data_IF_364878792350
#
_entry.id   IF_364878792350
#
_cell.length_a   1.000
_cell.length_b   1.000
_cell.length_c   1.000
_cell.angle_alpha   90.00
_cell.angle_beta   90.00
_cell.angle_gamma   90.00
#
_symmetry.space_group_name_H-M   'P 1'
#
loop_
_entity.id
_entity.type
_entity.pdbx_description
1 polymer ?
#
# COMPACT_ATOMS: atom_id res chain seq x y z
N UNK A 1 37.80 -19.52 -81.91
CA UNK A 1 38.10 -20.89 -80.94
C UNK A 1 37.91 -20.54 -79.89
N UNK A 2 37.12 -21.68 -78.97
CA UNK A 2 36.63 -22.45 -77.50
C UNK A 2 38.06 -21.75 -76.62
N UNK A 3 37.31 -21.44 -75.44
CA UNK A 3 37.68 -22.15 -74.20
C UNK A 3 36.78 -21.38 -72.79
N UNK A 4 36.86 -22.21 -72.07
CA UNK A 4 35.60 -22.55 -71.19
C UNK A 4 35.75 -21.73 -69.88
N UNK A 5 35.29 -21.33 -69.60
CA UNK A 5 34.81 -21.61 -67.52
C UNK A 5 35.80 -21.40 -66.94
N UNK A 6 35.37 -20.86 -65.25
CA UNK A 6 34.93 -21.32 -64.06
C UNK A 6 34.11 -20.15 -63.15
N UNK A 7 33.11 -20.56 -62.58
CA UNK A 7 32.19 -19.87 -61.56
C UNK A 7 33.26 -19.86 -60.30
N UNK A 8 33.38 -19.30 -59.42
CA UNK A 8 32.93 -19.28 -57.74
C UNK A 8 32.31 -18.36 -57.38
N UNK A 9 31.76 -18.51 -56.33
CA UNK A 9 30.63 -17.41 -55.23
C UNK A 9 31.37 -17.01 -54.22
N UNK A 10 31.21 -16.11 -53.50
CA UNK A 10 31.61 -16.11 -52.03
C UNK A 10 31.08 -14.81 -51.80
N UNK A 11 30.41 -14.67 -50.75
CA UNK A 11 29.29 -13.52 -49.84
C UNK A 11 29.42 -13.07 -48.63
N UNK A 12 30.02 -12.08 -47.98
CA UNK A 12 29.11 -10.76 -47.48
C UNK A 12 30.53 -10.60 -46.67
N UNK A 13 29.67 -8.94 -46.14
CA UNK A 13 28.75 -8.13 -45.77
C UNK A 13 28.78 -7.96 -44.23
N UNK A 14 29.11 -6.28 -44.12
CA UNK A 14 29.29 -5.95 -42.87
C UNK A 14 28.32 -4.58 -42.76
N UNK A 15 27.16 -4.68 -42.05
CA UNK A 15 27.03 -3.46 -41.64
C UNK A 15 25.74 -3.48 -40.08
N UNK A 16 25.99 -2.28 -39.33
CA UNK A 16 25.38 -2.50 -38.08
C UNK A 16 23.80 -2.44 -38.18
N UNK A 17 23.49 -3.15 -36.97
CA UNK A 17 21.51 -2.88 -36.93
C UNK A 17 21.04 -2.02 -35.79
N UNK A 18 20.73 -0.77 -35.75
CA UNK A 18 20.02 -0.10 -35.08
C UNK A 18 18.77 -0.32 -34.74
N UNK A 19 17.94 -1.32 -33.95
CA UNK A 19 16.78 -1.30 -33.89
C UNK A 19 15.83 0.07 -32.78
N UNK A 20 14.90 0.76 -34.41
CA UNK A 20 13.97 1.52 -33.48
C UNK A 20 12.55 0.80 -33.45
N UNK A 21 12.07 0.78 -32.31
CA UNK A 21 10.32 0.44 -31.76
C UNK A 21 9.97 1.77 -32.39
N UNK A 22 8.96 1.57 -33.14
CA UNK A 22 7.61 2.25 -33.55
C UNK A 22 6.68 1.98 -32.99
N UNK A 23 5.95 3.11 -31.43
CA UNK A 23 4.56 3.06 -31.16
C UNK A 23 3.56 3.92 -32.05
N UNK A 24 3.20 3.14 -32.46
CA UNK A 24 2.05 3.74 -33.28
C UNK A 24 0.80 3.88 -32.85
N UNK A 25 -0.15 4.99 -32.66
CA UNK A 25 -1.68 5.06 -31.53
C UNK A 25 -2.64 5.03 -33.11
N UNK A 26 -3.29 4.14 -33.56
CA UNK A 26 -4.72 4.28 -34.33
C UNK A 26 -5.72 3.95 -33.80
N UNK A 27 -6.38 4.53 -33.86
CA UNK A 27 -8.34 4.18 -33.47
C UNK A 27 -8.80 3.64 -34.34
N UNK A 28 -9.31 2.25 -34.09
CA UNK A 28 -10.60 1.82 -34.80
C UNK A 28 -10.95 1.10 -33.81
N UNK A 29 -12.78 0.82 -33.88
CA UNK A 29 -13.33 -0.06 -33.82
C UNK A 29 -13.14 -1.39 -34.36
N UNK A 30 -12.73 -2.33 -33.39
CA UNK A 30 -13.11 -3.67 -33.65
C UNK A 30 -12.94 -4.86 -35.10
N UNK A 31 -11.25 -5.19 -35.11
CA UNK A 31 -11.23 -6.64 -35.46
C UNK A 31 -9.12 -6.69 -35.57
N UNK A 32 -9.12 -8.10 -35.16
CA UNK A 32 -7.60 -8.53 -35.75
C UNK A 32 -6.42 -8.11 -36.23
N UNK A 33 -4.67 -8.32 -35.57
CA UNK A 33 -3.98 -8.88 -36.37
C UNK A 33 -2.85 -7.54 -37.40
N UNK A 34 -1.72 -7.56 -36.21
CA UNK A 34 -0.29 -7.58 -36.48
C UNK A 34 0.57 -6.67 -37.33
N UNK A 35 1.40 -5.63 -36.62
CA UNK A 35 2.64 -4.98 -36.82
C UNK A 35 3.41 -4.87 -38.70
N UNK A 36 3.52 -3.97 -38.92
CA UNK A 36 4.69 -2.94 -38.21
C UNK A 36 6.11 -2.32 -39.43
N UNK A 37 6.20 -1.28 -39.50
CA UNK A 37 7.68 -0.31 -39.59
C UNK A 37 7.45 1.01 -40.70
N UNK A 38 8.12 1.98 -40.32
CA UNK A 38 8.96 2.62 -39.72
C UNK A 38 9.36 4.38 -40.31
N UNK A 39 9.44 5.12 -39.48
CA UNK A 39 10.41 6.11 -39.48
C UNK A 39 10.45 6.83 -38.36
N UNK A 40 12.25 7.40 -38.87
CA UNK A 40 13.74 8.00 -37.77
C UNK A 40 12.73 9.10 -37.33
N UNK A 41 13.21 8.92 -35.89
CA UNK A 41 13.37 10.42 -34.99
C UNK A 41 14.55 10.55 -34.13
N UNK A 42 15.29 11.62 -33.66
CA UNK A 42 16.13 12.41 -32.44
C UNK A 42 15.23 14.21 -32.68
N UNK A 43 14.73 13.73 -31.04
CA UNK A 43 14.65 15.10 -30.09
C UNK A 43 13.21 14.46 -29.20
N UNK A 44 13.18 14.84 -28.41
CA UNK A 44 12.09 15.56 -27.02
C UNK A 44 10.81 14.06 -26.88
N UNK A 45 11.09 12.81 -26.52
CA UNK A 45 9.76 12.04 -27.17
C UNK A 45 10.33 10.94 -25.58
N UNK A 46 10.98 10.89 -24.91
CA UNK A 46 11.52 9.44 -23.65
C UNK A 46 10.94 10.05 -22.72
N UNK A 47 10.16 11.88 -22.65
CA UNK A 47 9.43 12.17 -21.54
C UNK A 47 8.12 11.85 -20.95
N UNK A 48 7.45 11.39 -22.21
CA UNK A 48 6.19 11.31 -22.42
C UNK A 48 5.93 9.70 -22.02
N UNK A 49 6.64 8.61 -21.72
CA UNK A 49 5.97 7.24 -21.70
C UNK A 49 6.58 6.98 -19.56
N UNK A 50 6.99 7.87 -19.34
CA UNK A 50 7.61 8.09 -18.06
C UNK A 50 6.12 8.47 -16.85
N UNK A 51 5.46 8.88 -17.22
CA UNK A 51 4.46 9.22 -16.47
C UNK A 51 3.51 8.55 -15.87
N UNK A 52 3.45 8.36 -14.00
CA UNK A 52 2.49 7.45 -13.37
C UNK A 52 0.87 7.96 -13.64
N UNK A 53 1.05 9.17 -12.99
CA UNK A 53 0.06 10.74 -12.89
C UNK A 53 0.15 11.47 -12.42
N UNK A 54 -0.83 12.18 -12.05
CA UNK A 54 -0.57 13.58 -11.05
C UNK A 54 -0.15 13.94 -9.66
N UNK A 55 -0.39 12.30 -8.96
CA UNK A 55 0.51 12.37 -7.48
C UNK A 55 1.91 11.86 -7.64
N UNK A 56 2.36 11.95 -8.61
CA UNK A 56 4.22 11.65 -8.63
C UNK A 56 4.72 13.01 -9.56
N UNK A 57 6.06 13.10 -9.61
CA UNK A 57 6.72 13.77 -10.52
C UNK A 57 6.42 13.28 -11.90
N UNK A 58 6.38 14.53 -12.59
CA UNK A 58 6.17 14.20 -14.06
C UNK A 58 7.22 13.17 -14.67
N UNK A 59 8.51 13.03 -14.28
CA UNK A 59 9.78 12.04 -14.32
C UNK A 59 9.62 10.39 -13.85
N UNK A 60 9.04 10.66 -13.38
CA UNK A 60 8.25 9.32 -12.25
C UNK A 60 7.73 8.06 -12.91
N UNK A 61 8.72 6.95 -13.17
CA UNK A 61 7.84 5.92 -13.60
C UNK A 61 6.84 4.33 -13.13
N UNK A 62 6.35 3.63 -13.60
CA UNK A 62 6.05 2.45 -12.64
C UNK A 62 7.12 1.33 -13.16
N UNK A 63 7.36 0.38 -12.07
CA UNK A 63 8.41 -0.71 -12.04
C UNK A 63 7.98 -2.02 -11.26
N UNK A 64 8.56 -2.95 -11.74
CA UNK A 64 8.33 -3.67 -10.70
C UNK A 64 8.92 -4.86 -10.28
N UNK A 65 10.36 -3.68 -10.43
CA UNK A 65 11.63 -4.33 -9.44
C UNK A 65 12.07 -2.35 -8.78
N UNK A 66 13.12 -2.57 -7.38
CA UNK A 66 13.33 -1.66 -6.93
C UNK A 66 14.67 -1.04 -7.88
N UNK A 67 15.03 0.06 -7.76
CA UNK A 67 16.56 0.76 -7.90
C UNK A 67 17.46 -0.07 -7.02
N UNK A 68 18.45 0.27 -7.92
CA UNK A 68 19.90 0.03 -7.12
C UNK A 68 19.74 1.42 -5.82
N UNK A 69 20.13 0.95 -4.12
CA UNK A 69 19.97 1.89 -3.24
C UNK A 69 18.43 2.10 -2.23
N UNK A 70 17.66 1.69 -3.07
CA UNK A 70 16.12 1.68 -2.58
C UNK A 70 15.99 0.11 -1.83
N UNK A 71 16.39 -1.02 -2.55
CA UNK A 71 16.09 -2.05 -1.56
C UNK A 71 16.68 -3.14 -2.54
N UNK A 72 15.94 -4.18 -2.73
CA UNK A 72 16.98 -5.65 -2.76
C UNK A 72 15.57 -6.41 -3.69
N UNK A 73 16.02 -7.41 -4.34
CA UNK A 73 15.10 -8.39 -5.33
C UNK A 73 14.25 -9.33 -4.07
N UNK A 74 14.85 -9.48 -3.22
CA UNK A 74 14.40 -10.00 -2.00
C UNK A 74 12.98 -9.49 -1.57
N UNK A 75 13.25 -7.95 -1.19
CA UNK A 75 12.27 -7.01 -0.67
C UNK A 75 11.42 -6.68 -1.84
N UNK A 76 11.17 -6.61 -3.55
CA UNK A 76 10.51 -6.98 -4.39
C UNK A 76 9.49 -7.86 -4.02
N UNK A 77 10.09 -9.27 -4.04
CA UNK A 77 9.71 -10.71 -3.53
C UNK A 77 8.52 -10.86 -2.75
N UNK A 78 9.06 -9.81 -1.09
CA UNK A 78 8.40 -9.91 0.20
C UNK A 78 7.27 -8.92 -0.41
N UNK A 79 7.27 -7.88 -0.81
CA UNK A 79 6.28 -6.54 -0.84
C UNK A 79 5.36 -7.58 -2.18
N UNK A 80 5.41 -8.05 -2.61
CA UNK A 80 4.34 -8.84 -4.02
C UNK A 80 3.75 -9.85 -3.41
N UNK A 81 4.06 -10.65 -2.57
CA UNK A 81 3.64 -12.07 -1.65
C UNK A 81 3.01 -11.35 -0.57
N UNK A 82 3.21 -10.42 -0.18
CA UNK A 82 2.65 -9.53 0.86
C UNK A 82 0.96 -8.69 0.71
N UNK A 83 1.19 -8.40 -0.54
CA UNK A 83 0.35 -8.14 -1.58
C UNK A 83 -0.86 -9.21 -1.39
N UNK A 84 -0.48 -10.10 -2.34
CA UNK A 84 -1.17 -11.63 -2.04
C UNK A 84 -1.56 -12.19 -0.77
N UNK A 85 -1.25 -11.93 0.30
CA UNK A 85 -0.99 -12.91 1.61
C UNK A 85 -2.33 -11.87 1.98
N UNK A 86 -1.95 -10.48 1.92
CA UNK A 86 -3.02 -9.25 2.57
C UNK A 86 -4.60 -9.61 2.14
N UNK A 87 -4.54 -9.61 0.70
CA UNK A 87 -5.64 -9.87 -0.46
C UNK A 87 -6.27 -10.93 0.13
N UNK A 88 -5.55 -12.46 0.43
CA UNK A 88 -6.12 -14.03 0.61
C UNK A 88 -6.75 -13.65 1.95
N UNK A 89 -5.82 -12.91 2.78
CA UNK A 89 -6.69 -13.30 4.35
C UNK A 89 -8.19 -12.41 4.24
N UNK A 90 -8.04 -10.88 3.53
CA UNK A 90 -9.30 -10.36 3.79
C UNK A 90 -10.35 -10.56 3.04
N UNK A 91 -10.01 -11.01 1.67
CA UNK A 91 -10.74 -11.37 0.69
C UNK A 91 -10.84 -12.66 -0.09
N UNK A 92 -9.58 -13.65 0.49
CA UNK A 92 -9.73 -15.29 -0.31
C UNK A 92 -9.08 -15.24 -1.72
N UNK A 93 -8.94 -16.63 -1.50
CA UNK A 93 -8.18 -16.92 -2.63
C UNK A 93 -9.10 -16.58 -4.34
N UNK A 94 -10.92 -16.35 -4.15
CA UNK A 94 -11.52 -16.45 -5.50
C UNK A 94 -11.27 -14.60 -6.28
N UNK A 95 -10.77 -13.64 -5.67
CA UNK A 95 -10.52 -12.35 -5.78
C UNK A 95 -9.03 -12.20 -6.17
N UNK A 96 -8.92 -11.58 -7.51
CA UNK A 96 -7.37 -10.56 -7.56
C UNK A 96 -6.72 -9.75 -7.21
N UNK A 97 -5.24 -10.30 -6.44
CA UNK A 97 -4.83 -8.87 -5.96
C UNK A 97 -4.80 -7.42 -6.80
N UNK A 98 -4.79 -6.63 -6.13
CA UNK A 98 -4.81 -4.89 -6.75
C UNK A 98 -3.35 -5.00 -7.09
N UNK A 99 -3.41 -4.12 -8.64
CA UNK A 99 -2.27 -4.41 -9.20
C UNK A 99 -0.92 -3.40 -8.52
N UNK A 100 -0.03 -4.13 -7.92
CA UNK A 100 1.22 -3.32 -7.23
C UNK A 100 2.33 -3.46 -8.10
N UNK A 101 2.90 -2.05 -8.37
CA UNK A 101 3.82 -1.27 -8.62
C UNK A 101 4.52 -0.37 -7.76
N UNK A 102 6.06 -0.28 -8.21
CA UNK A 102 6.73 0.44 -7.76
C UNK A 102 7.00 2.07 -8.23
N UNK A 103 7.22 2.80 -7.67
CA UNK A 103 7.05 4.37 -8.29
C UNK A 103 8.86 4.90 -8.10
N UNK A 104 9.23 5.09 -9.49
CA UNK A 104 11.12 4.96 -9.60
C UNK A 104 11.12 6.69 -9.80
N UNK A 105 12.00 7.31 -9.56
CA UNK A 105 12.15 9.11 -10.21
C UNK A 105 13.73 9.09 -9.86
N UNK A 106 14.55 8.21 -10.52
CA UNK A 106 16.42 8.07 -10.32
C UNK A 106 16.55 7.99 -8.41
N UNK A 107 17.28 8.77 -7.84
CA UNK A 107 17.96 8.66 -6.55
C UNK A 107 17.54 9.50 -6.11
N UNK A 108 16.24 10.20 -6.20
CA UNK A 108 15.50 11.70 -5.75
C UNK A 108 14.79 10.90 -4.98
N UNK A 109 15.13 10.30 -3.65
CA UNK A 109 14.09 9.71 -2.60
C UNK A 109 12.87 9.88 -2.34
N UNK A 110 13.00 11.35 -2.11
CA UNK A 110 11.87 12.48 -1.39
C UNK A 110 11.04 12.67 -2.09
N UNK A 111 11.34 12.26 -4.00
CA UNK A 111 9.88 12.65 -4.77
C UNK A 111 9.49 11.51 -4.76
N UNK A 112 9.44 10.54 -4.37
CA UNK A 112 8.29 9.25 -4.27
C UNK A 112 8.24 8.52 -2.84
N UNK A 113 8.45 9.85 -1.59
CA UNK A 113 7.88 9.52 -0.62
C UNK A 113 6.29 9.75 -0.31
N UNK A 114 5.77 8.34 -0.76
CA UNK A 114 4.39 8.14 -0.79
C UNK A 114 3.90 6.81 -1.53
N UNK A 115 3.00 6.42 -1.28
CA UNK A 115 2.04 5.06 -1.24
C UNK A 115 0.53 5.64 -1.63
N UNK A 116 0.21 4.81 -2.37
CA UNK A 116 -1.55 5.34 -3.10
C UNK A 116 -2.26 3.95 -3.29
N UNK A 117 -3.13 4.10 -3.18
CA UNK A 117 -4.19 3.36 -3.09
C UNK A 117 -5.51 4.03 -4.07
N UNK A 118 -5.48 3.33 -5.05
CA UNK A 118 -6.24 3.52 -6.07
C UNK A 118 -7.47 2.83 -5.96
N UNK A 119 -8.70 3.75 -6.38
CA UNK A 119 -10.45 3.24 -6.24
C UNK A 119 -10.18 1.87 -7.74
N UNK A 120 -9.56 1.94 -8.69
CA UNK A 120 -9.62 0.90 -9.84
C UNK A 120 -8.32 0.18 -9.24
N UNK A 121 -8.44 -0.35 -8.10
CA UNK A 121 -8.06 -1.83 -7.86
C UNK A 121 -6.53 -1.74 -8.08
N UNK A 122 -5.69 -0.31 -7.80
CA UNK A 122 -4.16 -0.38 -8.02
C UNK A 122 -3.37 0.02 -6.91
N UNK A 123 -2.22 -0.27 -6.56
CA UNK A 123 -1.82 0.14 -4.89
C UNK A 123 -0.13 0.81 -5.90
N UNK A 124 -0.01 1.67 -5.49
CA UNK A 124 1.46 2.22 -6.13
C UNK A 124 2.48 2.83 -5.14
N UNK A 125 3.49 2.14 -4.88
CA UNK A 125 4.54 2.84 -3.80
C UNK A 125 5.23 2.94 -4.20
N UNK A 126 6.30 4.70 -3.61
CA UNK A 126 7.45 5.00 -4.02
C UNK A 126 8.68 4.64 -3.23
N UNK A 127 9.55 4.38 -4.05
CA UNK A 127 10.86 4.01 -3.91
C UNK A 127 11.45 4.64 -2.68
N UNK A 128 11.10 5.93 -2.08
CA UNK A 128 11.92 6.82 -1.49
C UNK A 128 10.97 6.29 0.01
N UNK A 129 9.64 6.39 0.34
CA UNK A 129 9.32 5.60 1.41
C UNK A 129 9.29 4.05 1.51
N UNK A 130 9.39 3.44 0.56
CA UNK A 130 10.29 2.09 0.75
C UNK A 130 11.39 1.77 1.57
N UNK A 131 12.31 2.95 0.96
CA UNK A 131 13.56 2.94 1.45
C UNK A 131 13.90 3.29 2.73
N UNK A 132 13.30 4.18 3.42
CA UNK A 132 13.20 5.09 4.58
C UNK A 132 12.50 4.24 5.22
N UNK A 133 11.67 3.50 5.58
CA UNK A 133 10.41 2.65 5.50
C UNK A 133 11.89 1.57 6.09
N UNK A 134 12.52 0.55 5.05
CA UNK A 134 13.65 -0.15 5.05
C UNK A 134 14.88 0.25 6.55
N UNK A 135 15.28 1.60 5.91
CA UNK A 135 16.34 1.61 6.76
C UNK A 135 16.17 1.79 8.00
N UNK A 136 14.10 2.09 8.73
CA UNK A 136 14.14 2.14 10.30
C UNK A 136 13.94 0.71 10.53
N UNK A 137 13.73 0.17 9.79
CA UNK A 137 13.52 -1.39 9.79
C UNK A 137 14.11 -2.34 9.17
N UNK A 138 15.20 -3.07 9.51
CA UNK A 138 15.48 -3.82 7.93
C UNK A 138 15.14 -5.26 7.81
N UNK A 139 13.56 -5.51 8.62
CA UNK A 139 12.93 -6.65 8.86
C UNK A 139 11.65 -6.27 7.79
N UNK A 140 11.70 -5.58 7.01
CA UNK A 140 10.71 -4.78 6.20
C UNK A 140 8.94 -4.86 6.76
N UNK A 141 9.07 -4.81 8.53
CA UNK A 141 7.57 -4.46 8.71
C UNK A 141 7.24 -3.25 8.54
N UNK A 142 7.66 -2.42 8.47
CA UNK A 142 7.61 -0.77 8.51
C UNK A 142 6.74 -1.16 6.84
N UNK A 143 7.43 -1.55 5.95
CA UNK A 143 6.80 -1.80 4.45
C UNK A 143 5.71 -2.43 4.58
N UNK A 144 5.55 -3.28 5.26
CA UNK A 144 4.17 -4.58 5.27
C UNK A 144 3.05 -3.94 5.96
N UNK A 145 3.09 -3.14 6.94
CA UNK A 145 2.37 -1.86 7.30
C UNK A 145 1.72 -1.11 6.96
N UNK A 146 2.72 -0.34 5.94
CA UNK A 146 2.29 0.45 4.83
C UNK A 146 1.68 -0.08 4.22
N UNK A 147 2.02 -1.19 3.51
CA UNK A 147 1.16 -2.15 2.11
C UNK A 147 -0.40 -2.63 2.96
N UNK A 148 -0.05 -3.06 4.00
CA UNK A 148 -1.25 -3.40 4.77
C UNK A 148 -2.51 -2.28 4.75
N UNK A 149 -2.21 -0.75 5.15
CA UNK A 149 -2.84 0.18 5.29
C UNK A 149 -3.65 0.34 4.18
N UNK A 150 -2.55 0.57 3.00
CA UNK A 150 -2.53 1.21 1.37
C UNK A 150 -4.14 -0.46 1.06
N UNK A 151 -3.72 -1.22 1.69
CA UNK A 151 -4.77 -2.33 1.49
C UNK A 151 -6.34 -2.05 1.92
N UNK A 152 -6.02 -1.40 3.21
CA UNK A 152 -7.36 -1.08 3.78
C UNK A 152 -8.24 -0.18 3.18
N UNK A 153 -7.69 0.71 2.32
CA UNK A 153 -7.96 1.54 1.41
C UNK A 153 -9.26 0.77 0.28
N UNK A 154 -8.30 -0.40 -0.39
CA UNK A 154 -8.77 -1.18 -0.91
C UNK A 154 -10.12 -2.25 -0.91
N UNK A 155 -9.84 -1.89 0.95
CA UNK A 155 -11.18 -2.96 1.40
C UNK A 155 -12.29 -1.91 1.30
N UNK A 156 -12.17 -0.53 1.94
CA UNK A 156 -13.19 0.50 1.64
C UNK A 156 -13.43 1.05 0.48
N UNK A 157 -13.32 0.91 -1.11
CA UNK A 157 -13.52 0.95 -2.08
C UNK A 157 -14.19 -0.29 -2.39
N UNK A 158 -13.76 -1.60 -2.08
CA UNK A 158 -14.43 -2.90 -2.47
C UNK A 158 -16.18 -2.83 -1.41
N UNK A 159 -16.20 -2.69 -0.62
CA UNK A 159 -17.25 -2.53 0.04
C UNK A 159 -17.89 -1.41 0.81
N UNK A 160 -17.79 -0.52 -0.07
CA UNK A 160 -18.29 1.19 0.46
C UNK A 160 -18.46 1.59 1.80
N UNK A 161 -16.61 1.17 2.14
CA UNK A 161 -16.31 1.78 3.77
C UNK A 161 -15.42 3.05 3.61
N UNK A 162 -15.37 3.69 4.93
CA UNK A 162 -16.12 3.35 6.22
C UNK A 162 -17.72 3.91 6.17
N UNK A 163 -18.43 3.15 6.93
CA UNK A 163 -19.52 3.47 7.10
C UNK A 163 -19.69 5.15 8.00
N UNK A 164 -19.15 5.13 8.61
CA UNK A 164 -19.03 5.93 9.34
C UNK A 164 -18.43 7.40 8.16
N UNK A 165 -19.00 8.82 8.43
CA UNK A 165 -19.18 9.76 7.45
C UNK A 165 -18.71 10.90 8.44
N UNK A 166 -17.83 12.12 8.17
CA UNK A 166 -17.04 12.36 8.32
C UNK A 166 -16.95 13.32 6.88
N UNK A 167 -17.20 15.11 7.71
CA UNK A 167 -16.22 16.17 6.74
C UNK A 167 -15.29 15.80 6.25
N UNK A 168 -13.96 14.91 6.58
CA UNK A 168 -12.79 14.82 6.94
C UNK A 168 -12.07 13.84 6.25
N UNK A 169 -11.02 13.72 6.08
CA UNK A 169 -10.45 11.86 5.55
C UNK A 169 -10.23 11.09 6.84
N UNK A 170 -10.62 11.95 7.99
CA UNK A 170 -9.84 11.46 8.99
C UNK A 170 -10.33 9.66 9.39
N UNK A 171 -11.98 9.29 9.40
CA UNK A 171 -12.41 8.14 9.24
C UNK A 171 -11.94 6.80 8.66
N UNK A 172 -11.53 6.97 7.16
CA UNK A 172 -11.14 6.77 6.50
C UNK A 172 -9.56 6.29 6.45
N UNK A 173 -8.80 7.12 7.18
CA UNK A 173 -7.00 6.89 7.69
C UNK A 173 -7.59 5.93 8.68
N UNK A 174 -7.66 6.60 10.17
CA UNK A 174 -7.91 5.30 11.09
C UNK A 174 -8.78 4.40 11.02
N UNK A 175 -9.42 3.85 10.05
CA UNK A 175 -9.91 2.49 9.74
C UNK A 175 -8.84 2.02 8.80
N UNK A 176 -8.29 2.53 8.10
CA UNK A 176 -6.93 1.58 7.28
C UNK A 176 -6.02 1.45 8.46
N UNK A 177 -5.58 2.46 9.20
CA UNK A 177 -4.51 1.79 10.28
C UNK A 177 -4.97 0.50 11.06
N UNK A 178 -6.54 0.79 11.27
CA UNK A 178 -6.84 -0.33 12.06
C UNK A 178 -7.00 -1.48 11.43
N UNK A 179 -7.32 -1.59 10.15
CA UNK A 179 -7.10 -2.53 9.49
C UNK A 179 -5.47 -3.33 9.23
N UNK A 180 -4.59 -2.46 8.88
CA UNK A 180 -3.55 -2.77 9.33
C UNK A 180 -3.03 -3.59 10.16
N UNK A 181 -3.20 -2.80 11.38
CA UNK A 181 -2.89 -3.58 12.95
C UNK A 181 -3.49 -4.76 12.80
N UNK A 182 -4.85 -5.04 12.70
CA UNK A 182 -5.72 -6.67 12.85
C UNK A 182 -4.85 -7.08 11.90
N UNK A 183 -4.33 -6.89 10.77
CA UNK A 183 -3.43 -8.08 9.76
C UNK A 183 -2.44 -8.09 10.34
N UNK A 184 -1.53 -7.19 10.76
CA UNK A 184 -0.28 -7.50 11.22
C UNK A 184 -0.28 -8.63 12.22
N UNK A 185 -1.42 -8.51 13.54
CA UNK A 185 -1.63 -9.84 13.85
C UNK A 185 -1.75 -10.76 13.74
N UNK A 186 -3.05 -10.87 13.16
CA UNK A 186 -3.20 -12.34 12.55
C UNK A 186 -3.49 -12.68 11.59
N UNK A 187 -2.90 -11.77 10.35
CA UNK A 187 -2.63 -12.06 9.08
C UNK A 187 -0.82 -12.27 8.62
N UNK A 188 -0.36 -11.57 9.53
CA UNK A 188 0.98 -11.73 9.49
C UNK A 188 1.70 -12.40 10.83
N UNK A 189 1.11 -13.02 11.81
CA UNK A 189 1.43 -13.43 12.44
C UNK A 189 2.21 -12.89 13.89
N UNK A 190 2.41 -11.84 13.88
CA UNK A 190 2.62 -10.84 15.67
C UNK A 190 1.43 -10.73 16.42
N UNK A 191 2.38 -11.64 17.53
CA UNK A 191 1.70 -12.17 18.84
C UNK A 191 1.44 -10.38 20.15
N UNK A 192 2.21 -10.44 20.09
CA UNK A 192 2.39 -9.13 21.21
C UNK A 192 2.53 -8.08 20.17
N UNK A 193 2.28 -6.28 20.96
CA UNK A 193 1.90 -5.26 20.00
C UNK A 193 3.62 -4.49 20.58
N UNK A 194 4.39 -4.84 21.00
CA UNK A 194 5.62 -4.57 21.45
C UNK A 194 6.40 -5.09 19.91
N UNK A 195 6.08 -6.12 19.45
CA UNK A 195 6.70 -6.54 18.42
C UNK A 195 6.59 -5.88 16.76
N UNK A 196 5.29 -5.04 16.93
CA UNK A 196 4.84 -4.26 15.99
C UNK A 196 4.85 -2.72 16.03
N UNK A 197 5.26 -2.22 17.48
CA UNK A 197 5.13 -1.19 17.68
C UNK A 197 6.09 0.19 17.33
N UNK A 198 7.50 -0.65 16.46
CA UNK A 198 8.25 0.43 15.73
C UNK A 198 7.26 0.86 13.91
N UNK A 199 6.73 -0.41 13.51
CA UNK A 199 5.66 0.07 12.34
C UNK A 199 4.85 1.49 12.82
N UNK A 200 4.74 1.56 13.92
CA UNK A 200 3.54 2.87 14.30
C UNK A 200 3.81 4.06 14.13
N UNK A 201 5.39 4.27 13.94
CA UNK A 201 5.61 5.45 13.80
C UNK A 201 5.61 5.97 12.44
N UNK A 202 5.32 4.95 11.50
CA UNK A 202 4.83 5.28 10.21
C UNK A 202 3.40 6.41 10.18
N UNK A 203 2.59 5.36 11.17
CA UNK A 203 1.06 6.23 10.32
C UNK A 203 1.29 7.16 11.56
N UNK A 204 1.74 7.47 12.56
CA UNK A 204 2.51 8.45 13.45
C UNK A 204 2.95 9.53 12.63
N UNK A 205 3.76 9.63 11.80
CA UNK A 205 4.78 10.47 10.51
C UNK A 205 3.26 11.26 9.41
N UNK A 206 2.54 10.46 9.29
CA UNK A 206 1.45 11.05 8.19
C UNK A 206 -0.30 11.65 8.93
N UNK A 207 0.05 11.26 10.21
CA UNK A 207 -1.04 12.04 11.16
C UNK A 207 -0.59 13.84 10.84
N UNK A 208 -2.12 14.15 11.04
CA UNK A 208 -1.95 15.99 10.84
C UNK A 208 -2.76 16.87 11.94
N UNK A 209 -2.84 17.93 12.52
CA UNK A 209 -3.25 19.10 13.20
C UNK A 209 -4.27 19.59 12.84
N UNK A 210 -4.05 19.66 11.68
CA UNK A 210 -5.15 20.10 10.47
C UNK A 210 -6.88 20.20 10.89
N UNK A 211 -7.24 19.83 11.95
CA UNK A 211 -8.75 19.14 12.18
C UNK A 211 -9.74 19.47 11.91
N UNK A 212 -9.44 20.96 11.16
CA UNK A 212 -10.89 21.28 10.16
C UNK A 212 -10.90 21.25 8.85
N UNK A 213 -9.50 20.55 8.23
CA UNK A 213 -8.96 20.62 6.87
C UNK A 213 -9.95 19.24 6.28
N UNK A 214 -10.46 19.16 5.27
CA UNK A 214 -11.41 18.19 4.46
C UNK A 214 -10.26 17.13 4.21
N UNK A 215 -8.77 17.31 3.70
CA UNK A 215 -8.10 16.70 4.14
C UNK A 215 -7.64 15.63 5.51
N UNK A 216 -8.05 16.60 6.81
CA UNK A 216 -7.71 15.82 7.93
C UNK A 216 -7.46 14.34 8.00
N UNK A 217 -5.94 13.65 8.22
CA UNK A 217 -6.49 12.64 8.23
C UNK A 217 -6.22 11.71 9.64
N UNK A 218 -6.48 12.51 10.43
CA UNK A 218 -5.81 12.18 12.24
C UNK A 218 -4.97 12.63 12.37
N UNK A 219 -5.05 12.90 14.21
CA UNK A 219 -3.73 13.45 14.50
C UNK A 219 -2.91 11.85 14.77
N UNK A 220 -1.40 12.68 14.56
CA UNK A 220 -0.69 11.38 14.94
C UNK A 220 -0.83 10.20 16.24
N UNK A 221 -1.42 11.09 17.08
CA UNK A 221 -1.91 10.11 18.25
C UNK A 221 -3.15 9.69 18.16
N UNK A 222 -4.06 9.88 17.26
CA UNK A 222 -5.16 9.26 16.71
C UNK A 222 -4.97 7.96 16.10
N UNK A 223 -3.88 8.57 14.66
CA UNK A 223 -3.17 6.88 14.09
C UNK A 223 -2.96 5.90 14.78
N UNK A 224 -1.62 6.13 15.94
CA UNK A 224 -1.58 5.37 16.78
C UNK A 224 -2.85 4.50 17.30
N UNK A 225 -3.29 5.21 18.10
CA UNK A 225 -4.56 4.33 19.13
C UNK A 225 -5.43 3.32 17.74
N UNK A 226 -5.58 3.89 16.64
CA UNK A 226 -6.78 3.02 15.86
C UNK A 226 -6.02 1.60 15.20
N UNK A 227 -4.54 1.88 15.61
CA UNK A 227 -3.96 0.82 15.49
C UNK A 227 -3.87 0.06 16.61
N UNK A 228 -3.68 -0.05 17.14
CA UNK A 228 -3.93 -0.45 18.78
C UNK A 228 -5.28 -1.44 19.10
N UNK A 229 -6.02 -0.28 18.52
CA UNK A 229 -7.51 -1.11 18.32
C UNK A 229 -7.43 -2.11 17.52
N UNK A 230 -7.31 -1.83 16.34
CA UNK A 230 -6.75 -2.75 15.31
C UNK A 230 -6.73 -4.49 15.87
N UNK A 231 -5.35 -4.27 16.38
CA UNK A 231 -4.66 -5.35 16.62
C UNK A 231 -5.32 -5.72 17.64
N UNK A 232 -6.21 -5.60 18.87
CA UNK A 232 -6.87 -5.84 19.97
C UNK A 232 -8.12 -6.56 19.47
N UNK A 233 -8.98 -5.96 18.48
CA UNK A 233 -9.46 -6.61 17.61
C UNK A 233 -9.53 -7.61 17.11
N UNK A 234 -8.23 -7.98 16.26
CA UNK A 234 -7.59 -9.57 15.94
C UNK A 234 -7.37 -10.11 16.92
N UNK A 235 -7.44 -10.44 18.16
CA UNK A 235 -7.36 -11.58 18.92
C UNK A 235 -7.99 -12.48 18.86
N UNK A 236 -6.94 -13.63 19.23
CA UNK A 236 -7.04 -14.50 18.51
C UNK A 236 -8.56 -15.30 19.03
N UNK A 237 -8.83 -15.27 20.55
CA UNK A 237 -10.17 -15.45 21.27
C UNK A 237 -11.10 -14.52 20.31
N UNK A 238 -11.09 -14.12 19.44
CA UNK A 238 -12.36 -13.61 18.60
C UNK A 238 -12.07 -14.00 17.58
N UNK A 239 -13.58 -14.53 16.66
CA UNK A 239 -13.66 -14.75 15.59
C UNK A 239 -12.68 -13.94 14.68
N UNK A 240 -12.43 -14.52 13.79
CA UNK A 240 -12.07 -13.17 12.06
C UNK A 240 -12.99 -12.71 11.69
N UNK A 241 -12.73 -11.09 11.70
CA UNK A 241 -14.04 -10.22 11.07
C UNK A 241 -13.80 -10.44 9.82
N UNK A 242 -14.92 -10.13 8.78
CA UNK A 242 -14.86 -9.70 7.84
C UNK A 242 -14.65 -8.15 7.69
N UNK A 243 -14.29 -7.83 6.62
CA UNK A 243 -14.21 -5.89 6.53
C UNK A 243 -15.35 -5.36 6.76
N UNK A 244 -16.47 -5.90 6.36
CA UNK A 244 -17.73 -4.83 7.24
C UNK A 244 -18.10 -5.04 8.75
N UNK A 245 -17.83 -6.52 9.14
CA UNK A 245 -17.64 -6.43 10.69
C UNK A 245 -16.61 -6.29 11.57
N UNK A 246 -15.68 -5.61 10.81
CA UNK A 246 -14.26 -5.00 11.44
C UNK A 246 -14.43 -3.57 11.12
N UNK A 247 -15.44 -3.04 9.95
CA UNK A 247 -15.82 -1.64 10.65
C UNK A 247 -16.66 -1.37 11.29
N UNK A 248 -18.18 -1.90 11.26
CA UNK A 248 -18.59 -1.84 12.70
C UNK A 248 -18.14 -1.68 14.10
N UNK A 249 -17.55 -3.10 14.01
CA UNK A 249 -17.01 -2.74 15.51
C UNK A 249 -15.83 -1.98 16.24
N UNK A 250 -15.06 -1.51 14.43
CA UNK A 250 -13.96 -0.64 14.54
C UNK A 250 -14.20 1.12 15.54
N UNK A 251 -15.74 1.07 14.69
CA UNK A 251 -16.39 2.55 14.89
C UNK A 251 -17.11 2.42 16.38
N UNK A 252 -17.24 1.24 16.57
CA UNK A 252 -18.52 1.23 17.58
C UNK A 252 -17.52 1.22 19.07
N UNK A 253 -16.37 0.86 19.07
CA UNK A 253 -15.46 1.14 20.22
C UNK A 253 -14.16 2.72 20.44
N UNK A 254 -14.25 2.98 19.10
CA UNK A 254 -13.35 4.11 18.61
C UNK A 254 -14.19 5.46 19.05
N UNK A 255 -14.78 5.36 18.92
CA UNK A 255 -16.32 6.46 18.47
C UNK A 255 -16.30 7.02 20.24
N UNK A 256 -15.96 5.90 20.95
CA UNK A 256 -16.02 5.75 22.78
C UNK A 256 -14.88 6.30 22.69
N UNK A 257 -13.67 6.10 22.27
CA UNK A 257 -12.31 6.48 22.45
C UNK A 257 -12.44 7.57 22.45
N UNK A 258 -12.79 8.37 21.22
CA UNK A 258 -12.69 9.84 20.83
C UNK A 258 -13.59 10.78 21.91
N UNK A 259 -14.96 10.14 22.21
CA UNK A 259 -15.46 10.99 23.02
C UNK A 259 -15.68 10.55 24.49
N UNK A 260 -14.54 9.81 24.75
CA UNK A 260 -14.10 9.14 26.49
C UNK A 260 -15.56 8.88 27.09
N UNK A 261 -16.15 8.32 25.82
CA UNK A 261 -18.04 7.37 26.59
C UNK A 261 -17.61 6.34 26.26
N UNK A 262 -17.97 4.97 27.03
CA UNK A 262 -18.10 4.17 26.24
C UNK A 262 -19.34 3.76 26.45
N UNK A 263 -19.75 2.73 25.32
CA UNK A 263 -20.93 1.60 25.40
C UNK A 263 -21.05 0.30 26.64
N UNK A 264 -21.65 0.22 27.04
CA UNK A 264 -21.46 -1.29 27.89
C UNK A 264 -21.94 -2.55 27.23
N UNK A 265 -22.68 -2.41 26.41
CA UNK A 265 -23.66 -3.45 25.41
C UNK A 265 -22.38 -3.59 24.25
N UNK A 266 -22.22 -5.39 24.09
CA UNK A 266 -21.35 -5.71 23.21
C UNK A 266 -21.95 -5.39 21.66
N UNK A 267 -21.09 -5.07 20.62
CA UNK A 267 -21.47 -5.41 19.72
C UNK A 267 -21.61 -6.55 18.86
N UNK A 268 -22.86 -6.62 17.67
CA UNK A 268 -23.09 -8.05 17.18
C UNK A 268 -21.81 -8.45 16.89
N UNK A 269 -21.71 -10.08 16.48
CA UNK A 269 -20.50 -10.33 16.08
C UNK A 269 -19.43 -10.84 17.21
N UNK A 270 -19.14 -10.04 17.92
CA UNK A 270 -17.98 -10.00 18.92
C UNK A 270 -18.48 -10.81 20.10
N UNK A 271 -17.46 -11.88 20.26
CA UNK A 271 -17.15 -12.61 21.56
C UNK A 271 -17.48 -11.63 22.75
N UNK A 272 -17.79 -12.52 24.02
CA UNK A 272 -17.90 -11.66 24.89
C UNK A 272 -16.82 -11.34 25.58
N UNK A 273 -15.39 -12.22 26.01
CA UNK A 273 -13.99 -12.33 26.18
C UNK A 273 -13.30 -11.29 25.19
N UNK A 274 -13.86 -10.96 24.05
CA UNK A 274 -12.96 -10.49 23.02
C UNK A 274 -13.90 -8.26 23.38
N UNK A 275 -15.05 -8.40 23.59
CA UNK A 275 -15.80 -6.91 24.22
C UNK A 275 -15.12 -6.87 25.48
N UNK A 276 -14.69 -8.14 26.16
CA UNK A 276 -14.00 -7.73 27.96
C UNK A 276 -12.83 -7.40 27.57
N UNK A 277 -12.16 -7.84 26.81
CA UNK A 277 -10.63 -7.38 26.53
C UNK A 277 -10.05 -5.83 25.94
N UNK A 278 -11.00 -5.35 25.24
CA UNK A 278 -11.03 -4.16 24.75
C UNK A 278 -11.74 -2.99 25.77
N UNK A 279 -12.77 -3.19 26.40
CA UNK A 279 -13.06 -2.78 27.49
C UNK A 279 -12.35 -2.32 28.47
N UNK A 280 -11.36 -3.42 28.42
CA UNK A 280 -10.56 -3.53 29.40
C UNK A 280 -8.74 -2.81 28.95
N UNK A 281 -9.31 -2.56 27.66
CA UNK A 281 -8.52 -1.40 27.37
C UNK A 281 -8.62 0.15 26.84
N UNK A 282 -10.22 0.51 27.09
CA UNK A 282 -10.74 2.00 26.55
C UNK A 282 -9.80 2.66 27.24
N UNK A 283 -9.36 2.89 28.35
CA UNK A 283 -8.36 3.87 28.84
C UNK A 283 -6.98 4.05 28.71
N UNK A 284 -6.27 2.79 28.22
CA UNK A 284 -5.29 3.10 27.45
C UNK A 284 -5.49 3.49 26.22
N UNK A 285 -6.17 3.11 25.41
CA UNK A 285 -6.84 3.38 24.00
C UNK A 285 -6.99 5.26 23.89
N UNK A 286 -7.64 5.57 24.98
CA UNK A 286 -8.11 7.13 25.24
C UNK A 286 -6.57 7.99 25.51
N UNK A 287 -5.83 7.10 26.42
CA UNK A 287 -4.56 7.68 26.51
C UNK A 287 -3.67 7.80 25.68
N UNK A 288 -3.61 6.84 24.83
CA UNK A 288 -2.96 6.54 23.37
C UNK A 288 -3.20 8.12 22.54
N UNK A 289 -5.06 8.13 22.78
CA UNK A 289 -5.16 9.09 21.32
C UNK A 289 -5.34 10.58 21.29
N UNK A 290 -5.54 10.79 22.99
CA UNK A 290 -5.34 12.19 23.43
C UNK A 290 -3.53 12.31 23.40
N UNK A 291 -2.41 11.51 23.35
CA UNK A 291 -1.22 12.11 23.52
C UNK A 291 -0.79 11.69 24.61
N UNK A 292 -1.62 11.46 25.50
CA UNK A 292 -1.13 11.48 26.82
C UNK A 292 -0.11 10.28 27.49
N UNK A 293 -0.05 9.16 26.85
CA UNK A 293 0.81 8.24 26.80
C UNK A 293 2.23 8.13 25.97
N UNK A 294 3.33 7.83 26.88
CA UNK A 294 4.52 8.22 25.76
C UNK A 294 4.83 7.16 25.00
N UNK A 295 6.08 7.94 24.17
CA UNK A 295 6.62 6.82 23.42
C UNK A 295 6.90 5.36 24.08
N UNK A 296 7.70 5.61 25.30
CA UNK A 296 8.40 4.33 25.88
C UNK A 296 7.29 3.34 26.66
N UNK A 297 6.04 4.17 27.19
CA UNK A 297 4.93 3.29 27.32
C UNK A 297 4.31 2.56 26.00
N UNK A 298 4.12 3.12 24.94
CA UNK A 298 3.77 2.80 23.90
C UNK A 298 4.18 1.51 22.98
N UNK A 299 5.56 1.54 23.00
CA UNK A 299 6.44 0.71 22.46
C UNK A 299 6.62 -0.67 23.53
N UNK A 300 6.26 -0.52 24.65
CA UNK A 300 6.17 -1.84 25.64
C UNK A 300 4.53 -2.40 26.18
N UNK A 301 3.48 -2.10 24.97
CA UNK A 301 2.39 -2.56 25.40
C UNK A 301 2.07 -3.61 24.96
#
# INVERSE_FOLDING_TARGET
MKKSMKVSTLLLGVATSVAFFSCSKEKETVTNQEEATIVEQATGLEHDCSYVDAYWPASATLSTTLSSGAGTSADVTLMNNQNTAIKTFWRGTSVAAPIFRFVKNGTNWSSTYNAISYSTGKIYYGEGIFRDAKLKDASNLVNVMILAHEYGHQLQYAFNLPSKKETTARPNELEADGMAGYYLRRGYGKSTYSQIATAYEFAYAIGDFQTTSAGHHGTPAQRRSAVRLGFLLADPTNAKLTAAQFDSSFFYYYDGVLAGTYKLAKPEGMSLEGHQLIMSKMAELQKIQSGEMSDNEYFNL
#
